data_IF_623702576264
#
_entry.id   IF_623702576264
#
_cell.length_a   1.000
_cell.length_b   1.000
_cell.length_c   1.000
_cell.angle_alpha   90.00
_cell.angle_beta   90.00
_cell.angle_gamma   90.00
#
_symmetry.space_group_name_H-M   'P 1'
#
loop_
_entity.id
_entity.type
_entity.pdbx_description
1 polymer ?
#
# COMPACT_ATOMS: atom_id res chain seq x y z
N UNK A 1 51.73 7.11 42.69
CA UNK A 1 53.00 7.43 44.08
C UNK A 1 52.26 7.91 44.89
N UNK A 2 52.30 7.45 46.57
CA UNK A 2 53.17 6.80 46.88
C UNK A 2 52.58 5.34 47.52
N UNK A 3 52.96 3.72 47.34
CA UNK A 3 53.25 3.17 48.17
C UNK A 3 52.70 2.36 48.84
N UNK A 4 52.80 0.71 49.09
CA UNK A 4 52.93 -0.39 50.26
C UNK A 4 53.93 -0.05 51.30
N UNK A 5 53.60 -1.03 52.31
CA UNK A 5 54.15 -2.16 52.69
C UNK A 5 53.04 -2.64 53.97
N UNK A 6 52.92 -3.79 53.95
CA UNK A 6 53.50 -5.52 53.86
C UNK A 6 52.92 -6.32 54.92
N UNK A 7 52.90 -7.41 54.98
CA UNK A 7 53.05 -8.60 55.93
C UNK A 7 51.41 -9.83 55.86
N UNK A 8 51.92 -10.32 55.33
CA UNK A 8 53.05 -12.05 55.78
C UNK A 8 51.94 -12.54 57.07
N UNK A 9 51.66 -14.05 56.75
CA UNK A 9 52.36 -14.87 56.86
C UNK A 9 51.21 -16.32 56.22
N UNK A 10 52.11 -17.13 55.86
CA UNK A 10 52.07 -18.71 55.41
C UNK A 10 50.84 -19.70 55.32
N UNK A 11 50.85 -20.30 54.10
CA UNK A 11 50.55 -21.60 54.13
C UNK A 11 50.14 -22.38 52.67
N UNK A 12 51.41 -22.67 51.91
CA UNK A 12 51.39 -23.53 50.48
C UNK A 12 52.41 -24.98 51.03
N UNK A 13 52.08 -25.93 50.28
CA UNK A 13 52.55 -26.15 49.23
C UNK A 13 51.90 -26.98 47.76
N UNK A 14 52.74 -26.63 46.49
CA UNK A 14 51.73 -26.89 45.42
C UNK A 14 51.82 -27.87 44.61
N UNK A 15 51.27 -28.64 43.82
CA UNK A 15 51.18 -29.25 42.58
C UNK A 15 51.49 -28.82 41.21
N UNK A 16 52.53 -28.60 40.76
CA UNK A 16 52.77 -27.71 39.30
C UNK A 16 51.85 -28.72 38.12
N UNK A 17 52.01 -28.31 37.20
CA UNK A 17 52.30 -28.01 35.70
C UNK A 17 51.82 -27.07 34.73
N UNK A 18 52.32 -26.77 33.80
CA UNK A 18 52.13 -25.99 32.88
C UNK A 18 52.29 -26.11 31.72
N UNK A 19 51.57 -26.34 30.49
CA UNK A 19 51.25 -26.09 28.84
C UNK A 19 52.81 -26.75 28.25
N UNK A 20 52.54 -27.49 27.42
CA UNK A 20 52.67 -27.69 25.81
C UNK A 20 51.89 -27.91 24.58
N UNK A 21 51.73 -27.30 23.36
CA UNK A 21 50.84 -27.13 22.66
C UNK A 21 52.06 -27.39 21.32
N UNK A 22 51.92 -27.84 20.46
CA UNK A 22 51.71 -28.79 20.33
C UNK A 22 52.25 -29.12 17.98
N UNK A 23 52.39 -30.61 17.66
CA UNK A 23 52.72 -30.99 16.58
C UNK A 23 52.90 -32.16 16.45
N UNK A 24 51.44 -32.85 15.97
CA UNK A 24 51.53 -33.18 14.65
C UNK A 24 51.41 -34.57 14.58
N UNK A 25 50.58 -35.77 14.50
CA UNK A 25 50.58 -37.00 13.31
C UNK A 25 49.12 -37.04 13.52
N UNK A 26 48.21 -36.82 12.40
CA UNK A 26 48.35 -37.53 11.00
C UNK A 26 47.63 -39.12 11.60
N UNK A 27 46.93 -39.51 12.06
CA UNK A 27 46.30 -41.35 11.60
C UNK A 27 44.85 -41.10 11.12
N UNK A 28 45.05 -41.75 10.23
CA UNK A 28 43.56 -41.80 8.63
C UNK A 28 42.72 -41.88 9.18
N UNK A 29 41.60 -41.03 8.26
CA UNK A 29 40.47 -41.38 7.52
C UNK A 29 39.29 -42.44 8.30
N UNK A 30 38.33 -41.67 9.12
CA UNK A 30 37.25 -42.30 9.53
C UNK A 30 36.03 -41.21 8.60
N UNK A 31 35.82 -41.98 7.09
CA UNK A 31 34.69 -40.89 7.07
C UNK A 31 33.35 -41.15 7.59
N UNK A 32 32.67 -40.32 8.79
CA UNK A 32 31.68 -40.13 9.19
C UNK A 32 30.95 -39.31 7.93
N UNK A 33 30.30 -40.32 7.18
CA UNK A 33 29.17 -39.72 6.57
C UNK A 33 28.07 -38.70 7.20
N UNK A 34 28.18 -37.89 7.47
CA UNK A 34 27.17 -37.03 8.27
C UNK A 34 26.03 -36.71 7.33
N UNK A 35 25.40 -37.45 6.91
CA UNK A 35 24.00 -37.20 6.56
C UNK A 35 23.32 -36.09 6.78
N UNK A 36 23.07 -35.44 5.67
CA UNK A 36 22.50 -34.10 6.13
C UNK A 36 20.91 -34.27 7.19
N UNK A 37 20.83 -33.40 7.95
CA UNK A 37 19.40 -33.20 8.63
C UNK A 37 18.58 -33.88 7.81
N UNK A 38 17.92 -35.06 8.19
CA UNK A 38 16.32 -35.47 7.81
C UNK A 38 15.20 -34.67 7.93
N UNK A 39 15.16 -33.67 7.30
CA UNK A 39 14.08 -32.39 7.70
C UNK A 39 12.58 -33.57 7.96
N UNK A 40 11.76 -33.26 8.93
CA UNK A 40 10.85 -34.21 9.03
C UNK A 40 9.93 -34.04 7.80
N UNK A 41 9.10 -34.90 7.40
CA UNK A 41 8.17 -35.27 7.18
C UNK A 41 7.06 -34.54 6.03
N UNK A 42 6.70 -33.50 7.26
CA UNK A 42 5.99 -32.16 6.98
C UNK A 42 7.34 -30.84 6.44
N UNK A 43 8.12 -31.10 6.58
CA UNK A 43 9.04 -30.17 6.54
C UNK A 43 9.46 -30.43 5.01
N UNK A 44 9.85 -31.31 4.32
CA UNK A 44 10.04 -32.24 3.13
C UNK A 44 9.12 -31.90 2.32
N UNK A 45 7.87 -32.53 2.73
CA UNK A 45 6.61 -31.97 2.25
C UNK A 45 6.09 -29.89 1.44
N UNK A 46 6.47 -29.30 2.98
CA UNK A 46 6.21 -28.14 2.71
C UNK A 46 7.78 -27.25 1.42
N UNK A 47 8.61 -27.88 1.94
CA UNK A 47 9.44 -27.92 0.84
C UNK A 47 9.61 -28.34 -0.67
N UNK A 48 9.15 -29.27 -0.48
CA UNK A 48 8.47 -29.88 -2.01
C UNK A 48 7.42 -29.13 -2.62
N UNK A 49 6.31 -28.56 -1.98
CA UNK A 49 5.56 -27.85 -2.28
C UNK A 49 5.84 -26.71 -2.87
N UNK A 50 6.89 -26.22 -2.22
CA UNK A 50 7.09 -24.63 -2.12
C UNK A 50 8.24 -24.91 -4.09
N UNK A 51 9.02 -25.95 -3.69
CA UNK A 51 9.79 -26.07 -5.11
C UNK A 51 9.21 -26.23 -6.39
N UNK A 52 7.78 -27.39 -6.09
CA UNK A 52 6.56 -27.21 -7.69
C UNK A 52 6.29 -25.89 -7.98
N UNK A 53 6.06 -25.40 -6.93
CA UNK A 53 5.16 -23.53 -7.03
C UNK A 53 6.11 -23.22 -7.46
N UNK A 54 7.56 -22.93 -7.30
CA UNK A 54 8.13 -22.01 -8.30
C UNK A 54 8.52 -22.36 -9.54
N UNK A 55 9.03 -23.85 -9.70
CA UNK A 55 9.27 -24.29 -11.34
C UNK A 55 7.46 -24.02 -11.93
N UNK A 56 6.31 -24.43 -11.30
CA UNK A 56 5.37 -23.49 -12.06
C UNK A 56 4.42 -22.15 -12.14
N UNK A 57 5.43 -21.59 -10.99
CA UNK A 57 5.55 -20.00 -11.49
C UNK A 57 6.76 -20.03 -12.75
N UNK A 58 7.97 -20.32 -13.17
CA UNK A 58 8.90 -20.11 -13.74
C UNK A 58 7.80 -20.36 -15.26
N UNK A 59 7.66 -21.78 -15.32
CA UNK A 59 6.55 -22.01 -16.58
C UNK A 59 5.62 -21.18 -17.08
N UNK A 60 4.96 -20.74 -16.30
CA UNK A 60 3.98 -19.81 -16.50
C UNK A 60 4.47 -18.30 -16.70
N UNK A 61 5.74 -18.22 -16.07
CA UNK A 61 6.02 -17.06 -16.96
C UNK A 61 6.59 -17.43 -18.48
N UNK A 62 7.65 -18.23 -18.03
CA UNK A 62 7.86 -18.40 -19.66
C UNK A 62 7.17 -18.42 -20.75
N UNK A 63 5.57 -19.24 -20.44
CA UNK A 63 4.59 -19.09 -21.46
C UNK A 63 3.96 -18.36 -21.58
N UNK A 64 4.12 -17.04 -20.48
CA UNK A 64 3.13 -15.74 -21.20
C UNK A 64 4.25 -14.71 -21.62
N UNK A 65 5.61 -15.52 -21.64
CA UNK A 65 6.72 -14.66 -22.30
C UNK A 65 6.81 -15.30 -23.73
N UNK A 66 6.39 -16.17 -23.73
CA UNK A 66 6.13 -16.77 -25.17
C UNK A 66 5.00 -16.41 -26.22
N UNK A 67 3.72 -16.64 -25.68
CA UNK A 67 2.51 -16.19 -25.78
C UNK A 67 2.88 -14.51 -26.27
N UNK A 68 3.21 -13.42 -25.38
CA UNK A 68 3.79 -12.32 -25.76
C UNK A 68 4.56 -11.93 -27.37
N UNK A 69 5.39 -12.67 -27.20
CA UNK A 69 6.47 -12.94 -28.84
C UNK A 69 5.63 -13.11 -29.56
N UNK A 70 4.41 -14.30 -29.18
CA UNK A 70 4.23 -14.75 -30.67
C UNK A 70 2.78 -13.56 -31.13
N UNK A 71 2.35 -12.79 -29.94
CA UNK A 71 1.47 -11.64 -30.32
C UNK A 71 1.75 -10.85 -30.85
N UNK A 72 3.32 -10.43 -30.63
CA UNK A 72 4.18 -8.75 -31.11
C UNK A 72 4.21 -9.64 -32.19
N UNK A 73 4.90 -11.03 -33.24
CA UNK A 73 5.32 -11.74 -34.20
C UNK A 73 3.77 -11.42 -35.48
N UNK A 74 2.83 -11.85 -35.10
CA UNK A 74 1.48 -11.92 -35.23
C UNK A 74 0.79 -10.30 -35.83
N UNK A 75 1.21 -9.44 -34.81
CA UNK A 75 1.00 -7.77 -35.07
C UNK A 75 2.62 -7.11 -36.27
N UNK A 76 3.37 -7.88 -35.98
CA UNK A 76 4.26 -7.41 -37.03
C UNK A 76 4.01 -8.18 -38.53
N UNK A 77 3.70 -9.17 -38.77
CA UNK A 77 3.20 -9.83 -39.98
C UNK A 77 1.81 -9.07 -40.19
N UNK A 78 0.74 -9.07 -39.46
CA UNK A 78 -0.03 -8.29 -39.91
C UNK A 78 -0.11 -6.73 -40.39
N UNK A 79 0.69 -6.53 -39.68
CA UNK A 79 1.57 -4.77 -40.18
C UNK A 79 2.19 -5.07 -41.95
N UNK A 80 2.67 -5.92 -41.73
CA UNK A 80 4.05 -6.67 -42.83
C UNK A 80 2.90 -6.40 -44.15
N UNK A 81 1.74 -7.49 -43.39
CA UNK A 81 1.07 -7.84 -44.85
C UNK A 81 -0.36 -6.53 -45.03
N UNK A 82 -0.78 -5.51 -44.07
CA UNK A 82 -1.40 -4.55 -44.60
C UNK A 82 -0.72 -3.58 -45.11
N UNK A 83 0.72 -3.92 -45.53
CA UNK A 83 1.82 -2.82 -46.04
C UNK A 83 1.79 -3.27 -47.88
N UNK A 84 1.58 -4.36 -47.98
CA UNK A 84 2.00 -5.35 -49.11
C UNK A 84 0.86 -4.74 -50.15
N UNK A 85 -0.16 -3.77 -49.82
CA UNK A 85 -1.10 -3.30 -51.05
C UNK A 85 -0.70 -2.14 -51.18
N UNK A 86 -0.54 -1.49 -50.27
CA UNK A 86 -0.25 0.15 -50.24
C UNK A 86 0.91 0.79 -50.77
N UNK A 87 0.74 1.99 -51.69
CA UNK A 87 1.77 3.12 -52.35
C UNK A 87 3.22 2.83 -51.61
N UNK A 88 4.14 3.25 -52.37
CA UNK A 88 5.61 3.50 -51.62
C UNK A 88 5.64 4.22 -50.86
N UNK A 89 4.71 5.91 -51.19
CA UNK A 89 4.28 6.96 -50.70
C UNK A 89 3.43 6.92 -49.61
N UNK A 90 2.54 6.35 -49.66
CA UNK A 90 1.64 6.23 -48.60
C UNK A 90 2.34 5.59 -47.34
N UNK A 91 3.09 4.55 -47.64
CA UNK A 91 3.70 3.46 -46.58
C UNK A 91 4.84 3.99 -45.75
N UNK A 92 4.89 4.88 -46.54
CA UNK A 92 6.35 5.99 -46.03
C UNK A 92 5.73 6.91 -45.27
N UNK A 93 4.31 7.51 -45.29
CA UNK A 93 3.97 8.78 -44.71
C UNK A 93 3.26 7.87 -43.61
N UNK A 94 2.28 6.29 -43.57
CA UNK A 94 1.90 5.57 -42.26
C UNK A 94 3.22 5.03 -41.43
N UNK A 95 4.54 4.76 -41.61
CA UNK A 95 5.46 4.77 -40.58
C UNK A 95 6.28 6.06 -40.59
N UNK A 96 5.99 7.30 -40.58
CA UNK A 96 6.10 8.26 -40.13
C UNK A 96 5.36 8.65 -38.88
N UNK A 97 4.17 8.85 -39.11
CA UNK A 97 3.17 9.00 -38.49
C UNK A 97 3.00 8.07 -37.46
N UNK A 98 2.88 6.97 -37.33
CA UNK A 98 3.64 5.96 -36.44
C UNK A 98 5.18 6.15 -35.47
N UNK A 99 5.83 6.87 -35.86
CA UNK A 99 7.30 6.92 -35.72
C UNK A 99 6.51 8.34 -34.76
N UNK A 100 5.92 9.37 -35.25
CA UNK A 100 5.44 10.89 -34.48
C UNK A 100 4.89 10.13 -33.12
N UNK A 101 3.47 9.49 -33.49
CA UNK A 101 2.39 9.42 -32.28
C UNK A 101 3.19 8.18 -31.72
N UNK A 102 4.19 7.20 -31.46
CA UNK A 102 5.07 6.79 -30.57
C UNK A 102 5.68 7.87 -29.67
N UNK A 103 6.35 9.29 -30.29
CA UNK A 103 7.35 9.87 -30.05
C UNK A 103 6.64 11.14 -28.98
N UNK A 104 5.65 11.65 -29.62
CA UNK A 104 4.60 12.35 -28.41
C UNK A 104 4.18 11.16 -27.63
N UNK A 105 3.77 10.10 -27.55
CA UNK A 105 3.43 9.21 -26.28
C UNK A 105 4.48 8.83 -25.52
N UNK A 106 6.02 9.48 -26.20
CA UNK A 106 7.06 9.11 -25.23
C UNK A 106 7.13 10.51 -24.17
N UNK A 107 6.81 11.54 -25.60
CA UNK A 107 7.81 12.94 -24.33
C UNK A 107 6.04 13.08 -23.77
N UNK A 108 4.85 13.19 -23.95
CA UNK A 108 4.25 12.70 -22.84
C UNK A 108 3.85 12.20 -21.68
N UNK A 109 4.58 10.89 -21.88
CA UNK A 109 5.11 10.49 -20.50
C UNK A 109 6.15 10.71 -19.93
N UNK A 110 7.02 11.46 -20.29
CA UNK A 110 8.33 11.90 -19.58
C UNK A 110 7.92 12.98 -18.87
N UNK A 111 7.12 14.01 -19.67
CA UNK A 111 6.56 14.99 -19.07
C UNK A 111 5.33 14.83 -17.64
N UNK A 112 4.87 13.92 -17.71
CA UNK A 112 4.10 13.16 -16.36
C UNK A 112 4.70 12.95 -15.74
N UNK A 113 5.97 12.44 -15.93
CA UNK A 113 6.71 11.62 -14.92
C UNK A 113 7.52 12.90 -13.86
N UNK A 114 8.09 14.08 -15.05
CA UNK A 114 8.67 15.30 -14.13
C UNK A 114 7.87 16.19 -13.98
N UNK A 115 6.69 16.19 -14.49
CA UNK A 115 5.57 16.99 -13.37
C UNK A 115 5.29 16.29 -12.19
N UNK A 116 4.66 14.90 -11.88
CA UNK A 116 5.10 14.30 -11.12
C UNK A 116 6.18 14.25 -10.21
N UNK A 117 7.46 13.94 -10.55
CA UNK A 117 8.72 14.32 -9.84
C UNK A 117 8.63 15.82 -8.68
N UNK A 118 7.89 16.78 -9.96
CA UNK A 118 8.30 17.97 -8.87
C UNK A 118 7.57 18.28 -8.60
N UNK A 119 6.14 18.26 -8.40
CA UNK A 119 5.04 18.04 -7.34
C UNK A 119 5.21 17.35 -6.38
N UNK A 120 6.30 16.09 -6.34
CA UNK A 120 6.25 15.36 -5.20
C UNK A 120 7.20 16.39 -4.28
N UNK A 121 8.53 16.72 -4.92
CA UNK A 121 9.49 17.00 -4.43
C UNK A 121 9.25 18.40 -3.67
N UNK A 122 8.19 19.21 -4.17
CA UNK A 122 7.48 20.59 -4.22
C UNK A 122 6.81 20.30 -2.93
N UNK A 123 5.92 19.07 -2.08
CA UNK A 123 5.56 18.44 -1.37
C UNK A 123 6.42 18.18 -0.37
N UNK A 124 7.38 17.78 -0.46
CA UNK A 124 8.36 17.15 0.41
C UNK A 124 9.03 18.45 1.34
N UNK A 125 9.41 19.51 0.74
CA UNK A 125 9.43 21.04 1.36
C UNK A 125 8.06 21.53 1.77
N UNK A 126 7.31 21.74 1.31
CA UNK A 126 6.36 22.43 2.09
C UNK A 126 5.00 22.19 2.17
N UNK A 127 4.61 20.38 1.74
CA UNK A 127 3.23 20.22 1.49
C UNK A 127 3.08 19.78 2.98
N UNK A 128 1.39 19.28 3.12
CA UNK A 128 0.96 18.68 4.48
C UNK A 128 2.19 17.35 4.90
N UNK A 129 2.38 17.57 6.22
CA UNK A 129 2.78 16.02 6.42
C UNK A 129 2.15 15.27 7.47
N UNK A 130 2.11 13.77 6.56
CA UNK A 130 1.47 12.50 6.52
C UNK A 130 2.12 11.35 6.69
N UNK A 131 2.33 11.09 8.08
CA UNK A 131 3.13 9.85 9.23
C UNK A 131 2.49 8.36 8.60
N UNK A 132 3.00 7.25 8.03
CA UNK A 132 2.78 5.96 8.25
C UNK A 132 3.45 5.57 9.36
N UNK A 133 3.14 4.90 10.76
CA UNK A 133 3.71 4.47 11.45
C UNK A 133 3.41 2.93 11.16
N UNK A 134 4.68 1.75 11.34
CA UNK A 134 4.94 1.10 10.73
C UNK A 134 5.28 0.07 11.84
N UNK A 135 5.43 0.71 13.14
CA UNK A 135 5.52 -0.53 14.07
C UNK A 135 4.94 -1.26 15.08
N UNK A 136 3.51 -1.92 13.78
CA UNK A 136 2.48 -2.58 14.29
C UNK A 136 3.13 -3.83 14.12
N UNK A 137 3.80 -4.45 13.50
CA UNK A 137 4.83 -5.62 12.46
C UNK A 137 3.92 -6.90 13.11
N UNK A 138 4.57 -6.81 14.90
CA UNK A 138 4.31 -7.92 15.45
C UNK A 138 3.13 -8.11 16.15
N UNK A 139 1.95 -7.62 15.84
CA UNK A 139 0.41 -7.64 15.67
C UNK A 139 -0.18 -8.54 14.29
N UNK A 140 0.65 -8.44 13.52
CA UNK A 140 0.07 -8.52 12.19
C UNK A 140 0.36 -9.70 12.03
N UNK A 141 0.04 -11.18 11.09
CA UNK A 141 0.16 -12.23 10.62
C UNK A 141 1.00 -11.44 9.04
N UNK A 142 1.88 -12.47 8.64
CA UNK A 142 2.35 -12.02 7.21
C UNK A 142 1.11 -11.98 6.24
N UNK A 143 0.39 -12.35 6.30
CA UNK A 143 -0.58 -12.13 5.16
C UNK A 143 -1.05 -10.59 5.58
N UNK A 144 -0.83 -10.53 6.10
CA UNK A 144 -1.82 -8.73 6.57
C UNK A 144 -0.33 -7.75 6.90
N UNK A 145 0.52 -8.10 6.92
CA UNK A 145 1.89 -7.48 6.48
C UNK A 145 1.74 -7.20 5.21
N UNK A 146 1.82 -7.95 4.44
CA UNK A 146 1.91 -8.28 2.94
C UNK A 146 0.56 -7.51 2.62
N UNK A 147 -0.49 -7.36 3.00
CA UNK A 147 -1.88 -6.60 2.13
C UNK A 147 -1.42 -4.80 3.01
N UNK A 148 -0.41 -4.43 4.09
CA UNK A 148 0.07 -3.25 4.03
C UNK A 148 0.71 -3.01 3.16
N UNK A 149 1.75 -3.70 2.52
CA UNK A 149 3.37 -3.13 2.15
C UNK A 149 3.08 -3.22 1.09
N UNK A 150 3.02 -4.39 0.28
CA UNK A 150 3.39 -4.80 -1.20
C UNK A 150 2.99 -6.15 -1.43
N UNK A 151 1.77 -6.61 -2.65
CA UNK A 151 1.87 -7.77 -3.16
C UNK A 151 3.24 -8.21 -3.86
N UNK A 152 4.00 -9.59 -3.04
CA UNK A 152 4.45 -10.47 -3.52
C UNK A 152 3.51 -11.80 -3.84
N UNK A 153 2.62 -11.54 -4.36
CA UNK A 153 1.57 -12.92 -4.76
C UNK A 153 1.60 -12.90 -6.51
N UNK A 154 2.18 -14.03 -6.93
CA UNK A 154 2.09 -14.60 -8.06
C UNK A 154 1.17 -14.32 -9.13
N UNK A 155 1.07 -14.24 -9.91
CA UNK A 155 -0.19 -14.17 -11.27
C UNK A 155 -0.93 -15.65 -11.35
N UNK A 156 -1.66 -16.12 -10.05
CA UNK A 156 -2.53 -16.64 -10.22
C UNK A 156 -3.46 -16.49 -9.97
N UNK A 157 -4.32 -15.52 -9.38
CA UNK A 157 -5.84 -15.26 -8.81
C UNK A 157 -6.25 -14.53 -9.92
N UNK A 158 -7.06 -14.19 -10.56
CA UNK A 158 -7.29 -13.32 -10.94
C UNK A 158 -8.50 -12.41 -10.64
N UNK A 159 -8.74 -12.86 -9.24
CA UNK A 159 -9.72 -12.03 -8.20
C UNK A 159 -8.82 -10.74 -8.36
N UNK A 160 -9.36 -9.73 -8.66
CA UNK A 160 -9.37 -7.94 -8.61
C UNK A 160 -9.57 -7.74 -7.45
N UNK A 161 -8.99 -7.67 -6.04
CA UNK A 161 -9.42 -6.65 -5.30
C UNK A 161 -8.03 -7.02 -4.25
N UNK A 162 -7.27 -6.07 -4.32
CA UNK A 162 -5.61 -6.92 -3.76
C UNK A 162 -4.98 -5.32 -3.23
N UNK A 163 -5.32 -5.28 -1.76
CA UNK A 163 -5.57 -4.08 -0.74
C UNK A 163 -3.78 -3.93 -0.82
N UNK A 164 -3.30 -3.43 -1.64
CA UNK A 164 -2.16 -2.62 -1.36
C UNK A 164 -1.18 -0.92 -0.82
N UNK A 165 -1.66 -1.28 0.21
CA UNK A 165 -2.13 0.20 1.11
C UNK A 165 -0.96 1.19 0.92
N UNK A 166 0.06 0.75 1.06
CA UNK A 166 1.38 1.39 0.91
C UNK A 166 1.79 2.40 0.07
N UNK A 167 1.77 1.22 -1.20
CA UNK A 167 2.00 1.32 -2.39
C UNK A 167 0.64 2.70 -3.30
N UNK A 168 -0.40 1.81 -2.92
CA UNK A 168 -1.39 2.46 -2.96
C UNK A 168 -1.47 4.23 -2.51
N UNK A 169 -1.24 4.38 -1.31
CA UNK A 169 -1.20 6.06 -1.39
C UNK A 169 0.02 6.59 -2.01
N UNK A 170 1.57 6.49 -2.29
CA UNK A 170 2.17 6.73 -2.83
C UNK A 170 1.70 6.77 -3.78
N UNK A 171 1.52 5.92 -4.90
CA UNK A 171 0.87 5.89 -5.61
C UNK A 171 -0.51 7.26 -6.73
N UNK A 172 -1.29 7.38 -5.32
CA UNK A 172 -2.52 8.42 -5.31
C UNK A 172 -2.20 9.59 -4.97
N UNK A 173 -0.97 9.91 -3.91
CA UNK A 173 -0.15 11.11 -3.51
C UNK A 173 0.37 11.88 -4.93
N UNK A 174 1.48 10.67 -5.86
CA UNK A 174 1.69 11.18 -6.90
C UNK A 174 0.50 11.57 -8.49
N UNK A 175 -0.61 11.26 -7.97
CA UNK A 175 -1.37 11.68 -9.33
C UNK A 175 -2.30 12.94 -8.34
N UNK A 176 -2.15 13.47 -7.17
CA UNK A 176 -2.83 14.76 -6.95
C UNK A 176 -2.02 15.96 -7.63
N UNK A 177 -3.13 17.08 -7.62
CA UNK A 177 -2.71 18.74 -7.90
C UNK A 177 -1.93 18.97 -6.72
N UNK A 178 -2.10 18.72 -5.16
CA UNK A 178 -1.45 19.18 -4.09
C UNK A 178 -1.01 17.69 -3.41
N UNK A 179 0.11 17.05 -3.79
CA UNK A 179 0.43 16.12 -2.98
C UNK A 179 0.71 16.35 -1.17
N UNK A 180 0.73 15.44 -0.46
CA UNK A 180 1.16 15.46 0.58
C UNK A 180 2.70 15.26 1.05
N UNK A 181 3.48 15.44 1.53
CA UNK A 181 5.05 15.26 2.02
C UNK A 181 4.38 13.79 3.00
N UNK A 182 4.88 12.14 2.31
CA UNK A 182 4.43 10.98 3.12
C UNK A 182 6.19 10.88 4.00
N UNK A 183 5.59 10.20 5.08
CA UNK A 183 6.94 9.58 5.85
C UNK A 183 6.19 7.88 6.01
N UNK A 184 7.50 7.32 6.14
CA UNK A 184 7.41 6.18 6.44
C UNK A 184 8.20 5.82 8.04
N UNK A 185 7.89 5.66 9.06
CA UNK A 185 8.56 5.17 10.28
C UNK A 185 8.46 4.23 10.96
N UNK A 186 9.35 3.52 11.79
CA UNK A 186 9.33 2.13 12.30
C UNK A 186 9.38 1.12 11.29
N UNK A 187 10.54 1.98 9.98
CA UNK A 187 10.55 0.66 9.22
C UNK A 187 11.86 -0.35 9.48
N UNK A 188 11.64 -1.52 10.18
CA UNK A 188 12.31 -2.32 10.75
C UNK A 188 11.93 -3.83 10.59
N UNK A 189 13.55 -4.89 10.60
CA UNK A 189 12.51 -5.80 10.43
C UNK A 189 12.03 -6.52 9.32
N UNK A 190 10.72 -7.58 9.32
CA UNK A 190 9.68 -8.17 8.24
C UNK A 190 9.66 -6.80 7.48
N UNK A 191 9.12 -5.71 7.82
CA UNK A 191 8.24 -4.33 7.40
C UNK A 191 9.53 -3.68 6.41
N UNK A 192 10.11 -3.28 6.95
CA UNK A 192 11.52 -3.19 5.65
C UNK A 192 11.80 -3.94 4.80
N UNK A 193 12.02 -5.55 5.00
CA UNK A 193 12.29 -6.48 4.18
C UNK A 193 10.99 -6.03 3.13
N UNK A 194 10.19 -5.98 3.79
CA UNK A 194 8.59 -6.08 3.15
C UNK A 194 8.69 -4.71 1.39
N UNK A 195 9.16 -3.34 2.54
CA UNK A 195 9.02 -2.75 1.45
C UNK A 195 10.08 -2.30 0.52
N UNK A 196 11.53 -2.84 0.83
CA UNK A 196 12.38 -2.85 -0.30
C UNK A 196 12.11 -3.99 -1.01
N UNK A 197 11.48 -4.57 -1.27
CA UNK A 197 10.99 -5.14 -2.40
C UNK A 197 10.18 -4.83 -3.46
N UNK A 198 9.55 -3.74 -2.84
CA UNK A 198 8.51 -2.94 -3.88
C UNK A 198 9.56 -2.21 -4.95
N UNK A 199 9.04 -2.25 -6.49
CA UNK A 199 9.91 -2.22 -7.18
C UNK A 199 10.69 -0.58 -7.27
N UNK A 200 11.53 -0.11 -7.45
CA UNK A 200 11.73 1.50 -7.17
C UNK A 200 10.95 1.96 -5.99
N UNK A 201 11.42 1.49 -4.48
CA UNK A 201 10.71 2.46 -4.16
C UNK A 201 11.65 3.10 -3.15
N UNK A 202 13.09 2.61 -3.68
CA UNK A 202 14.90 3.24 -3.13
C UNK A 202 14.21 4.67 -4.22
N UNK A 203 13.51 5.07 -4.89
CA UNK A 203 13.30 5.85 -5.68
C UNK A 203 12.06 6.89 -5.41
N UNK A 204 11.10 6.55 -4.37
CA UNK A 204 9.97 7.39 -4.31
C UNK A 204 10.77 8.67 -3.02
N UNK A 205 9.93 9.52 -3.36
CA UNK A 205 10.26 10.88 -2.53
C UNK A 205 9.33 10.95 -1.60
N UNK A 206 9.77 10.29 -0.66
CA UNK A 206 8.73 10.26 0.42
C UNK A 206 10.09 10.29 1.95
N UNK A 207 10.03 10.37 2.81
CA UNK A 207 11.07 10.10 4.18
C UNK A 207 10.45 8.90 4.09
N UNK A 208 11.86 7.97 5.00
CA UNK A 208 11.70 6.15 5.44
C UNK A 208 12.35 6.34 6.42
N UNK A 209 12.17 6.44 7.69
CA UNK A 209 12.76 6.18 9.26
C UNK A 209 12.29 4.75 9.22
N UNK A 210 13.82 4.62 9.99
CA UNK A 210 13.97 3.01 10.47
C UNK A 210 13.50 3.33 12.02
N UNK A 211 13.47 4.43 12.70
CA UNK A 211 13.06 4.57 13.85
C UNK A 211 11.59 5.39 14.45
N UNK A 212 11.28 5.24 15.44
CA UNK A 212 9.92 5.58 15.73
C UNK A 212 9.67 6.73 14.95
N UNK A 213 8.47 7.32 15.15
CA UNK A 213 7.92 9.04 14.57
C UNK A 213 8.30 9.68 15.67
N UNK A 214 7.96 9.19 16.57
CA UNK A 214 8.31 10.26 17.83
C UNK A 214 10.15 10.23 18.20
N UNK A 215 10.61 9.14 18.07
CA UNK A 215 12.32 9.62 17.96
C UNK A 215 12.56 10.79 16.56
N UNK A 216 12.27 10.28 15.19
CA UNK A 216 12.65 10.58 14.38
C UNK A 216 12.24 12.18 13.91
N UNK A 217 10.97 12.67 14.85
CA UNK A 217 10.59 14.13 15.09
C UNK A 217 10.49 14.52 16.46
N UNK A 218 11.82 13.67 17.36
CA UNK A 218 11.24 14.54 18.69
C UNK A 218 11.47 15.90 18.86
N UNK A 219 12.21 16.70 18.06
CA UNK A 219 12.25 18.01 18.18
C UNK A 219 10.72 18.89 17.80
N UNK A 220 9.89 18.24 17.11
CA UNK A 220 8.50 18.58 17.14
C UNK A 220 7.39 17.62 17.31
N UNK A 221 7.76 17.41 18.51
CA UNK A 221 6.75 16.45 19.46
C UNK A 221 5.21 17.14 19.52
N UNK A 222 5.31 18.25 20.18
CA UNK A 222 3.94 19.30 19.83
C UNK A 222 3.28 19.69 18.83
N UNK A 223 4.13 19.03 17.24
CA UNK A 223 3.33 18.93 16.18
C UNK A 223 2.66 18.13 16.07
N UNK A 224 2.61 16.73 16.74
CA UNK A 224 2.43 15.56 16.35
C UNK A 224 0.78 15.63 16.61
N UNK A 225 -0.05 14.78 15.43
CA UNK A 225 -1.21 14.47 15.96
C UNK A 225 -1.75 13.35 15.45
N UNK A 226 -1.76 12.12 16.09
CA UNK A 226 -2.11 10.89 15.79
C UNK A 226 -3.40 10.69 15.24
N UNK A 227 -3.94 10.13 14.25
CA UNK A 227 -5.06 9.86 13.82
C UNK A 227 -5.92 8.93 14.24
N UNK A 228 -7.06 8.60 15.38
CA UNK A 228 -7.52 7.39 15.80
C UNK A 228 -8.93 7.85 15.59
N UNK A 229 -9.55 6.32 15.62
CA UNK A 229 -11.32 6.47 15.33
C UNK A 229 -11.77 6.69 16.93
N UNK A 230 -10.58 5.98 17.38
CA UNK A 230 -10.87 6.22 19.23
C UNK A 230 -10.96 7.42 19.75
N UNK A 231 -10.50 8.48 19.53
CA UNK A 231 -10.24 9.71 19.50
C UNK A 231 -11.29 10.19 20.01
N UNK A 232 -11.75 11.38 21.48
CA UNK A 232 -13.01 12.35 21.51
C UNK A 232 -13.10 13.64 20.96
N UNK A 233 -12.04 14.20 20.19
CA UNK A 233 -11.35 15.03 19.65
C UNK A 233 -11.53 15.11 18.13
N UNK A 234 -12.60 15.96 17.54
CA UNK A 234 -12.64 15.91 15.90
C UNK A 234 -12.02 16.71 15.21
N UNK A 235 -10.76 16.51 14.07
CA UNK A 235 -10.61 17.62 13.26
C UNK A 235 -11.05 17.92 12.08
N UNK A 236 -11.40 19.01 12.68
CA UNK A 236 -12.03 19.78 11.51
C UNK A 236 -11.48 20.81 10.89
N UNK A 237 -9.59 21.09 10.66
CA UNK A 237 -9.17 21.51 9.51
C UNK A 237 -7.82 20.53 9.67
N UNK A 238 -7.18 20.48 8.44
CA UNK A 238 -5.77 20.26 8.27
C UNK A 238 -4.45 22.14 8.44
N UNK A 239 -3.99 21.59 9.60
CA UNK A 239 -2.90 22.28 9.66
C UNK A 239 -1.74 22.29 9.29
N UNK A 240 -0.75 23.01 8.26
CA UNK A 240 0.19 22.53 7.55
C UNK A 240 1.23 22.48 8.35
N UNK A 241 1.69 23.31 9.28
CA UNK A 241 2.69 22.86 10.67
C UNK A 241 2.57 21.58 10.98
N UNK A 242 1.38 21.01 11.35
CA UNK A 242 1.30 19.59 11.95
C UNK A 242 1.45 18.61 11.32
N UNK A 243 2.32 17.44 12.37
CA UNK A 243 2.35 16.03 11.04
C UNK A 243 1.23 15.14 11.61
N UNK A 244 0.20 14.50 10.25
CA UNK A 244 -0.86 13.28 10.95
C UNK A 244 -0.23 12.28 10.92
N UNK A 245 -0.56 11.14 11.83
CA UNK A 245 0.03 10.15 12.38
C UNK A 245 -1.20 9.37 11.77
N UNK A 246 -0.89 8.16 10.67
CA UNK A 246 -1.93 7.15 10.86
C UNK A 246 -1.40 5.43 11.27
N UNK A 247 -2.25 4.25 11.97
CA UNK A 247 -1.16 3.50 12.28
C UNK A 247 -1.03 3.06 11.08
N UNK A 248 -0.10 2.25 10.78
CA UNK A 248 0.36 1.18 9.54
C UNK A 248 -0.57 -0.05 10.05
N UNK A 249 -1.52 -0.29 10.39
CA UNK A 249 -1.66 -1.78 10.81
C UNK A 249 -3.13 -2.62 10.30
N UNK A 250 -3.15 -3.07 10.05
CA UNK A 250 -3.91 -4.62 8.97
C UNK A 250 -5.23 -5.42 9.93
N UNK A 251 -5.76 -5.23 11.18
CA UNK A 251 -6.31 -6.10 11.80
C UNK A 251 -7.77 -6.05 12.13
N UNK A 252 -8.16 -5.76 11.00
CA UNK A 252 -9.73 -5.36 10.74
C UNK A 252 -10.50 -4.79 12.14
N UNK A 253 -10.00 -4.01 12.87
CA UNK A 253 -10.57 -3.43 14.46
C UNK A 253 -10.04 -4.29 15.55
N UNK A 254 -9.40 -5.65 15.81
CA UNK A 254 -8.85 -6.50 16.32
C UNK A 254 -8.47 -6.08 17.89
N UNK A 255 -7.77 -4.86 17.44
CA UNK A 255 -6.77 -3.96 18.36
C UNK A 255 -7.71 -2.68 18.85
N UNK A 256 -8.52 -2.80 19.33
CA UNK A 256 -9.24 -1.64 19.63
C UNK A 256 -8.59 -0.41 20.69
N UNK A 257 -8.87 0.55 20.52
CA UNK A 257 -7.73 1.55 20.99
C UNK A 257 -6.46 1.65 21.00
N UNK A 258 -5.62 0.77 20.47
CA UNK A 258 -4.35 0.41 20.63
C UNK A 258 -3.32 1.61 20.19
N UNK A 259 -3.83 2.67 19.44
CA UNK A 259 -3.13 3.72 18.76
C UNK A 259 -3.41 4.90 19.25
N UNK A 260 -4.51 5.13 20.42
CA UNK A 260 -4.96 6.00 21.14
C UNK A 260 -4.43 5.59 22.28
N UNK A 261 -4.17 4.46 22.70
CA UNK A 261 -3.07 4.21 24.22
C UNK A 261 -1.48 4.62 23.66
N UNK A 262 -1.03 3.90 22.43
CA UNK A 262 0.09 4.58 22.41
C UNK A 262 0.70 6.25 22.21
N UNK A 263 -0.58 6.71 21.49
CA UNK A 263 -0.33 8.20 21.31
C UNK A 263 -0.67 8.98 22.70
N UNK A 264 -1.37 8.77 23.59
CA UNK A 264 -1.63 9.02 25.47
C UNK A 264 -0.17 8.94 26.01
N UNK A 265 0.27 7.48 26.05
CA UNK A 265 1.10 7.06 26.89
C UNK A 265 2.45 7.67 26.27
N UNK A 266 2.76 8.05 25.02
CA UNK A 266 3.54 9.66 24.86
C UNK A 266 3.48 10.68 24.98
N UNK A 267 2.39 10.93 25.11
CA UNK A 267 1.84 12.19 25.72
C UNK A 267 1.92 13.48 23.92
N UNK A 268 1.00 13.24 23.38
CA UNK A 268 1.13 13.52 21.66
C UNK A 268 -0.32 13.74 22.14
N UNK A 269 -0.76 14.68 20.59
CA UNK A 269 -2.46 15.17 20.67
C UNK A 269 -2.69 13.92 19.75
N UNK A 270 -4.28 13.82 19.59
CA UNK A 270 -5.19 12.62 18.90
C UNK A 270 -6.07 13.49 18.26
N UNK A 271 -6.73 12.53 17.26
CA UNK A 271 -8.07 12.98 16.22
C UNK A 271 -8.49 12.47 15.71
N UNK A 272 -10.14 12.09 15.33
CA UNK A 272 -10.46 11.32 14.66
C UNK A 272 -11.36 12.37 13.26
N UNK A 273 -11.36 11.59 12.47
CA UNK A 273 -11.98 12.04 11.08
C UNK A 273 -13.69 12.57 11.70
N UNK A 274 -13.87 13.84 11.25
CA UNK A 274 -15.32 14.17 11.12
C UNK A 274 -16.25 13.50 10.37
N UNK A 275 -16.32 12.05 10.53
CA UNK A 275 -16.88 11.16 9.55
C UNK A 275 -18.60 11.14 9.95
N UNK A 276 -18.53 10.98 11.07
CA UNK A 276 -19.63 10.93 11.89
C UNK A 276 -20.87 12.16 11.14
N UNK A 277 -20.39 13.21 11.31
CA UNK A 277 -20.53 14.60 11.36
C UNK A 277 -21.47 14.65 9.70
N UNK A 278 -20.88 13.67 8.64
CA UNK A 278 -21.03 13.95 7.46
C UNK A 278 -21.97 12.96 6.65
N UNK A 279 -21.60 11.37 7.40
CA UNK A 279 -22.26 10.35 6.83
C UNK A 279 -22.47 9.37 8.13
N UNK A 280 -23.71 8.59 7.38
CA UNK A 280 -23.99 7.83 8.31
C UNK A 280 -23.26 6.58 7.31
N UNK A 281 -22.83 5.79 8.59
CA UNK A 281 -21.64 4.40 8.09
C UNK A 281 -22.78 3.36 8.40
N UNK A 282 -23.44 2.75 8.04
CA UNK A 282 -23.97 1.00 7.87
C UNK A 282 -22.86 0.28 8.96
N UNK A 283 -21.40 0.41 8.70
CA UNK A 283 -20.38 -0.33 9.43
C UNK A 283 -19.93 0.22 10.17
N UNK A 284 -18.63 -0.27 10.44
CA UNK A 284 -17.79 0.44 11.52
C UNK A 284 -16.97 1.83 11.23
N UNK A 285 -17.20 2.86 11.67
CA UNK A 285 -16.06 4.30 11.39
C UNK A 285 -14.65 3.91 11.38
N UNK A 286 -14.43 2.71 11.35
CA UNK A 286 -12.67 2.50 11.67
C UNK A 286 -12.23 2.19 9.87
N UNK A 287 -11.46 2.99 8.82
CA UNK A 287 -11.24 3.05 7.47
C UNK A 287 -9.79 2.61 7.97
N UNK A 288 -9.56 1.59 6.25
CA UNK A 288 -8.37 1.41 6.29
C UNK A 288 -6.86 2.88 5.97
N UNK A 289 -6.13 1.99 6.24
CA UNK A 289 -4.91 2.91 6.10
C UNK A 289 -4.92 4.02 4.72
N UNK A 290 -4.80 3.61 3.07
CA UNK A 290 -5.32 3.92 2.38
C UNK A 290 -6.43 4.85 1.99
N UNK A 291 -7.39 4.63 2.98
CA UNK A 291 -8.50 5.25 2.87
C UNK A 291 -8.72 6.70 3.46
N UNK A 292 -7.53 6.37 4.62
CA UNK A 292 -7.43 7.75 5.85
C UNK A 292 -6.59 8.35 4.93
N UNK A 293 -5.33 8.06 4.11
CA UNK A 293 -4.52 8.59 3.64
C UNK A 293 -5.00 9.76 2.37
N UNK A 294 -5.89 8.74 1.31
CA UNK A 294 -6.72 9.41 0.13
C UNK A 294 -7.46 10.16 0.77
N UNK A 295 -8.11 10.05 1.84
CA UNK A 295 -9.37 11.26 2.48
C UNK A 295 -8.11 12.38 3.10
N UNK A 296 -7.66 12.19 3.26
CA UNK A 296 -6.63 13.63 3.71
C UNK A 296 -6.00 14.28 2.50
N UNK A 297 -5.42 13.71 0.97
CA UNK A 297 -5.47 14.32 -0.03
C UNK A 297 -6.15 15.18 -0.68
N UNK A 298 -7.56 13.98 -0.75
CA UNK A 298 -8.90 14.60 -1.05
C UNK A 298 -9.16 16.53 -0.48
N UNK A 299 -8.77 16.02 0.88
CA UNK A 299 -9.40 17.25 1.76
C UNK A 299 -7.76 18.16 1.49
N UNK A 300 -7.12 18.33 1.46
CA UNK A 300 -6.25 18.96 0.83
C UNK A 300 -6.30 19.81 -0.82
N UNK A 301 -7.16 19.00 -1.56
CA UNK A 301 -7.45 19.68 -2.91
C UNK A 301 -8.78 20.49 -2.64
N UNK A 302 -10.03 19.72 -2.10
CA UNK A 302 -11.18 20.25 -1.82
C UNK A 302 -11.51 21.09 -0.94
N UNK A 303 -10.73 20.80 0.36
CA UNK A 303 -10.95 21.88 1.57
C UNK A 303 -12.57 21.34 2.08
N UNK A 304 -12.95 20.64 1.64
CA UNK A 304 -14.23 19.70 2.80
C UNK A 304 -14.59 18.55 2.86
N UNK A 305 -14.50 18.12 3.92
CA UNK A 305 -15.06 16.60 4.14
C UNK A 305 -15.55 15.77 3.64
N UNK A 306 -16.58 16.22 3.45
CA UNK A 306 -18.03 15.94 3.01
C UNK A 306 -18.18 15.31 1.33
N UNK A 307 -17.26 15.79 0.60
CA UNK A 307 -16.97 15.97 -0.80
C UNK A 307 -15.38 14.66 -0.81
N UNK A 308 -14.39 14.78 0.48
CA UNK A 308 -13.31 13.83 0.34
C UNK A 308 -14.20 12.22 1.40
N UNK A 309 -15.26 12.37 1.92
CA UNK A 309 -15.52 11.13 2.58
C UNK A 309 -16.25 10.22 1.27
N UNK A 310 -17.45 11.25 0.82
CA UNK A 310 -18.09 10.52 -0.63
C UNK A 310 -17.15 10.44 -2.01
N UNK A 311 -15.97 10.81 -2.09
CA UNK A 311 -14.94 10.44 -3.14
C UNK A 311 -13.94 8.99 -2.55
N UNK A 312 -13.90 8.66 -1.92
CA UNK A 312 -12.69 7.77 -1.04
C UNK A 312 -13.92 6.39 0.05
N UNK A 313 -15.23 6.54 0.42
CA UNK A 313 -15.53 5.78 1.18
C UNK A 313 -16.64 5.33 0.07
N UNK A 314 -16.87 3.78 -0.69
CA UNK A 314 -17.55 3.43 -1.43
C UNK A 314 -18.99 3.32 -0.63
N UNK A 315 -19.62 2.99 -1.86
CA UNK A 315 -21.07 3.46 -1.54
C UNK A 315 -21.60 2.65 -0.60
N UNK A 316 -21.61 0.98 -0.88
CA UNK A 316 -21.82 0.12 -0.07
C UNK A 316 -21.54 -0.07 1.89
N UNK A 317 -20.95 1.29 2.10
CA UNK A 317 -21.28 2.06 3.47
C UNK A 317 -21.17 2.61 3.98
N UNK A 318 -22.24 3.17 3.07
CA UNK A 318 -22.83 4.64 3.03
C UNK A 318 -24.59 3.77 3.08
N UNK A 319 -25.42 4.50 4.44
CA UNK A 319 -26.33 4.19 4.58
C UNK A 319 -27.40 4.86 3.00
N UNK A 320 -28.61 4.19 3.08
CA UNK A 320 -29.36 4.38 1.74
C UNK A 320 -30.09 5.83 1.77
N UNK A 321 -30.06 6.54 2.92
CA UNK A 321 -30.30 8.08 2.89
C UNK A 321 -29.91 8.88 2.07
N UNK A 322 -28.36 9.11 1.76
CA UNK A 322 -27.43 9.77 0.85
C UNK A 322 -27.60 10.17 -0.32
N UNK A 323 -28.50 9.27 -1.06
CA UNK A 323 -28.37 9.36 -2.81
C UNK A 323 -29.64 10.53 -3.16
N UNK A 324 -30.12 11.29 -2.48
CA UNK A 324 -30.40 12.37 -2.69
C UNK A 324 -29.80 13.65 -2.58
N UNK A 325 -29.40 14.07 -3.77
CA UNK A 325 -28.41 15.51 -4.19
C UNK A 325 -27.58 15.84 -5.20
N UNK A 326 -27.60 14.68 -6.11
CA UNK A 326 -26.54 14.84 -7.33
C UNK A 326 -27.26 14.31 -8.80
N UNK A 327 -28.51 14.94 -8.86
CA UNK A 327 -29.04 14.70 -10.16
C UNK A 327 -29.32 15.75 -11.12
N UNK A 328 -28.50 16.96 -11.00
CA UNK A 328 -28.68 18.26 -11.89
C UNK A 328 -27.37 18.48 -12.84
N UNK A 329 -27.13 17.72 -13.50
CA UNK A 329 -26.78 18.42 -14.82
C UNK A 329 -26.55 17.31 -16.28
N UNK A 330 -27.41 16.69 -16.98
CA UNK A 330 -27.27 16.59 -17.99
C UNK A 330 -28.26 16.78 -18.82
N UNK A 331 -28.28 18.03 -19.67
CA UNK A 331 -29.21 18.24 -20.81
C UNK A 331 -29.30 17.25 -21.86
N UNK A 332 -30.85 17.01 -21.91
CA UNK A 332 -30.74 16.34 -23.25
C UNK A 332 -32.32 17.45 -23.82
N UNK A 333 -31.53 18.25 -24.74
CA UNK A 333 -32.22 19.00 -25.48
C UNK A 333 -33.23 17.87 -26.64
N UNK A 334 -34.07 17.50 -26.61
CA UNK A 334 -35.55 17.08 -27.94
C UNK A 334 -36.31 18.11 -27.88
N UNK A 335 -36.98 17.81 -29.45
CA UNK A 335 -38.06 18.86 -30.21
C UNK A 335 -39.49 18.78 -29.43
N UNK A 336 -39.95 19.90 -29.12
CA UNK A 336 -41.66 19.70 -29.25
C UNK A 336 -42.14 19.19 -30.45
N UNK A 337 -42.67 18.76 -30.15
CA UNK A 337 -44.46 18.28 -30.89
C UNK A 337 -45.45 17.49 -30.16
N UNK A 338 -46.40 19.04 -29.48
CA UNK A 338 -48.11 18.61 -29.16
C UNK A 338 -49.00 18.08 -29.90
N UNK A 339 -49.35 17.04 -29.49
CA UNK A 339 -51.01 17.26 -29.69
C UNK A 339 -51.77 15.96 -28.54
N UNK A 340 -52.54 16.06 -27.65
CA UNK A 340 -53.98 15.72 -28.00
C UNK A 340 -54.72 14.13 -27.19
N UNK A 341 -55.16 14.15 -25.94
CA UNK A 341 -56.05 14.09 -25.43
C UNK A 341 -56.64 12.53 -25.01
N UNK A 342 -56.54 12.85 -23.38
CA UNK A 342 -57.54 11.61 -22.52
C UNK A 342 -57.92 10.53 -22.60
N UNK A 343 -57.76 9.67 -21.33
CA UNK A 343 -59.09 10.08 -20.51
C UNK A 343 -58.48 8.36 -19.43
N UNK A 344 -58.65 8.77 -18.01
CA UNK A 344 -59.75 7.77 -16.97
C UNK A 344 -59.03 6.62 -16.55
N UNK A 345 -58.83 6.38 -15.56
CA UNK A 345 -59.17 6.00 -14.34
C UNK A 345 -59.79 4.39 -14.36
N UNK A 346 -59.64 3.60 -13.95
CA UNK A 346 -60.12 2.36 -12.94
C UNK A 346 -60.00 1.75 -12.33
N UNK A 347 -59.55 1.16 -10.78
CA UNK A 347 -59.43 0.91 -9.64
C UNK A 347 -60.56 -0.13 -9.41
N UNK A 348 -60.10 -1.08 -9.85
CA UNK A 348 -60.88 -2.46 -8.53
C UNK A 348 -59.99 -3.60 -7.49
N UNK A 349 -60.45 -2.97 -6.50
CA UNK A 349 -60.72 -3.56 -5.34
C UNK A 349 -61.93 -5.27 -5.15
N UNK A 350 -61.02 -5.88 -4.44
CA UNK A 350 -60.91 -7.52 -4.03
C UNK A 350 -62.50 -7.44 -3.96
N UNK A 351 -63.50 -8.69 -4.16
CA UNK A 351 -64.24 -9.33 -3.04
C UNK A 351 -64.84 -10.63 -3.44
N UNK A 352 -64.59 -11.84 -2.63
CA UNK A 352 -64.29 -13.10 -2.58
C UNK A 352 -65.90 -13.61 -2.19
N UNK A 353 -66.32 -15.01 -3.12
CA UNK A 353 -67.69 -15.58 -3.17
C UNK A 353 -68.40 -15.79 -2.08
N UNK A 354 -69.82 -16.03 -2.71
CA UNK A 354 -70.72 -17.17 -2.23
C UNK A 354 -71.44 -17.54 -2.78
N UNK A 355 -71.80 -18.71 -4.15
CA UNK A 355 -73.25 -19.37 -3.61
C UNK A 355 -74.58 -18.79 -4.34
N UNK A 356 -74.67 -19.84 -5.63
CA UNK A 356 -74.70 -21.30 -6.28
C UNK A 356 -74.55 -21.38 -7.77
#
# INVERSE_FOLDING_TARGET
MPESPGGGDAGAPPQTTELKRPHTDQNAAEKTDADPPVLSKNAQKKLAKQQRFEAKKAEKKAAAKEQKRRDVERKRKEWEDSLAGVSQEERAKLLESRRTLRKERMEKRSLEKENKRERLTVAREQGQNVVVDLQFSHLMNPNEIHSLVQQVRSSTQNTGFHLEKVMYCYAVNGRCASPAHLWLTGCDGEMDSALKRIPGFDKWIIEKENRSYIEALCDRKEDLVYLTADSEIVLEELDLKKFYIIGGLVDRNRWKGITLKKAQEQGIQTAKLPIGNFMKMSSSQVLTVNQVVEILLKFLETKDWKTSFFAVIPQRKRCQSDSEGNAENTVEEEHEQNDGLTASKKKCVEEVPSNS
#
